data_IF_524199745934
#
_entry.id   IF_524199745934
#
_cell.length_a   1.000
_cell.length_b   1.000
_cell.length_c   1.000
_cell.angle_alpha   90.00
_cell.angle_beta   90.00
_cell.angle_gamma   90.00
#
_symmetry.space_group_name_H-M   'P 1'
#
loop_
_entity.id
_entity.type
_entity.pdbx_description
1 polymer ?
#
# COMPACT_ATOMS: atom_id res chain seq x y z
N UNK A 1 18.54 42.74 -48.89
CA UNK A 1 19.37 42.31 -48.83
C UNK A 1 20.80 42.78 -48.00
N UNK A 2 20.95 42.96 -46.78
CA UNK A 2 22.53 42.46 -46.34
C UNK A 2 22.55 40.97 -45.46
N UNK A 3 24.03 40.68 -45.71
CA UNK A 3 24.56 39.48 -45.60
C UNK A 3 25.51 39.87 -44.32
N UNK A 4 25.57 38.35 -43.86
CA UNK A 4 26.58 37.31 -42.70
C UNK A 4 27.23 38.35 -42.12
N UNK A 5 27.57 38.34 -40.94
CA UNK A 5 28.58 37.67 -40.08
C UNK A 5 28.28 36.48 -38.81
N UNK A 6 28.88 35.61 -38.83
CA UNK A 6 29.16 34.43 -37.93
C UNK A 6 29.78 34.39 -36.85
N UNK A 7 29.40 34.42 -35.30
CA UNK A 7 30.05 33.87 -34.14
C UNK A 7 30.91 34.44 -33.70
N UNK A 8 31.09 34.13 -31.99
CA UNK A 8 31.82 33.06 -31.55
C UNK A 8 31.21 32.84 -30.55
N UNK A 9 31.30 31.21 -30.52
CA UNK A 9 30.85 30.31 -29.26
C UNK A 9 30.53 30.95 -27.70
N UNK A 10 30.20 29.92 -26.87
CA UNK A 10 30.05 29.69 -25.29
C UNK A 10 29.36 30.58 -24.66
N UNK A 11 28.99 29.84 -23.36
CA UNK A 11 29.60 27.96 -22.85
C UNK A 11 28.10 27.74 -22.96
N UNK A 12 28.52 26.23 -22.50
CA UNK A 12 26.52 25.40 -21.99
C UNK A 12 26.69 26.20 -20.70
N UNK A 13 25.86 26.60 -20.14
CA UNK A 13 24.87 26.48 -18.83
C UNK A 13 24.22 25.23 -18.75
N UNK A 14 24.18 24.12 -17.90
CA UNK A 14 23.67 23.16 -17.46
C UNK A 14 22.59 23.25 -17.29
N UNK A 15 21.48 22.72 -17.56
CA UNK A 15 20.21 23.19 -17.71
C UNK A 15 19.85 21.55 -17.09
N UNK A 16 19.03 21.64 -16.07
CA UNK A 16 18.09 21.01 -15.53
C UNK A 16 18.26 19.42 -15.40
N UNK A 17 18.81 19.31 -14.53
CA UNK A 17 18.64 17.93 -13.44
C UNK A 17 17.38 18.06 -12.32
N UNK A 18 16.36 18.94 -13.03
CA UNK A 18 15.20 18.53 -11.57
C UNK A 18 14.02 17.83 -12.21
N UNK A 19 14.33 16.73 -12.62
CA UNK A 19 12.96 15.70 -12.55
C UNK A 19 13.29 14.29 -12.78
N UNK A 20 13.85 14.35 -11.42
CA UNK A 20 13.39 12.23 -10.89
C UNK A 20 14.30 12.28 -9.36
N UNK A 21 13.01 12.84 -8.47
CA UNK A 21 13.18 12.93 -7.49
C UNK A 21 12.05 12.04 -6.70
N UNK A 22 11.50 11.13 -7.44
CA UNK A 22 10.06 10.51 -7.41
C UNK A 22 9.97 8.77 -7.81
N UNK A 23 11.30 8.65 -7.88
CA UNK A 23 11.25 6.77 -7.87
C UNK A 23 12.54 6.21 -7.36
N UNK A 24 13.35 6.89 -6.20
CA UNK A 24 14.25 6.53 -5.38
C UNK A 24 13.33 5.21 -4.37
N UNK A 25 11.94 5.22 -4.15
CA UNK A 25 10.96 3.89 -3.08
C UNK A 25 11.21 2.74 -3.82
N UNK A 26 11.56 2.54 -5.04
CA UNK A 26 11.77 1.39 -5.64
C UNK A 26 12.54 0.68 -5.77
N UNK A 27 13.45 0.96 -5.34
CA UNK A 27 14.92 0.69 -6.16
C UNK A 27 15.22 -0.73 -4.68
N UNK A 28 14.73 -0.57 -3.09
CA UNK A 28 15.00 -1.24 -2.45
C UNK A 28 14.18 -2.43 -2.35
N UNK A 29 13.07 -2.31 -3.54
CA UNK A 29 12.16 -3.57 -3.57
C UNK A 29 12.89 -4.30 -4.36
N UNK A 30 13.36 -4.03 -5.14
CA UNK A 30 13.93 -4.65 -6.60
C UNK A 30 15.12 -5.92 -6.12
N UNK A 31 15.86 -5.56 -5.78
CA UNK A 31 16.84 -6.03 -4.63
C UNK A 31 16.43 -7.65 -4.06
N UNK A 32 15.18 -7.01 -3.59
CA UNK A 32 14.43 -8.31 -2.71
C UNK A 32 13.56 -9.89 -3.84
N UNK A 33 13.20 -9.67 -4.85
CA UNK A 33 13.20 -9.86 -5.88
C UNK A 33 13.74 -10.92 -6.76
N UNK A 34 15.18 -10.26 -6.83
CA UNK A 34 16.53 -10.26 -7.91
C UNK A 34 17.00 -11.66 -6.72
N UNK A 35 16.89 -11.58 -5.43
CA UNK A 35 17.02 -12.98 -5.02
C UNK A 35 16.66 -14.09 -5.25
N UNK A 36 15.16 -13.62 -5.38
CA UNK A 36 14.52 -15.33 -5.68
C UNK A 36 14.45 -15.68 -6.95
N UNK A 37 14.97 -14.76 -8.28
CA UNK A 37 14.96 -15.26 -9.65
C UNK A 37 16.46 -15.40 -9.95
N UNK A 38 17.58 -15.26 -9.11
CA UNK A 38 18.60 -16.05 -9.91
C UNK A 38 18.63 -16.98 -10.18
N UNK A 39 18.85 -17.70 -10.91
CA UNK A 39 19.58 -19.25 -11.45
C UNK A 39 20.79 -19.62 -10.82
N UNK A 40 20.38 -20.35 -9.53
CA UNK A 40 21.70 -21.15 -8.84
C UNK A 40 22.03 -21.81 -9.93
N UNK A 41 23.30 -21.32 -10.93
CA UNK A 41 24.40 -22.40 -11.36
C UNK A 41 24.73 -23.12 -10.62
N UNK A 42 24.23 -24.15 -10.24
CA UNK A 42 24.80 -25.68 -9.88
C UNK A 42 25.72 -26.22 -10.58
N UNK A 43 27.54 -26.02 -10.22
CA UNK A 43 27.92 -27.26 -10.15
C UNK A 43 27.91 -28.49 -10.97
N UNK A 44 28.00 -29.67 -12.15
CA UNK A 44 27.34 -30.28 -12.40
C UNK A 44 28.47 -31.45 -11.36
N UNK A 45 28.35 -32.29 -10.26
CA UNK A 45 29.15 -33.13 -9.47
C UNK A 45 29.12 -33.21 -7.61
N UNK A 46 27.46 -33.29 -7.27
CA UNK A 46 27.46 -33.02 -6.08
C UNK A 46 26.42 -34.33 -5.86
N UNK A 47 26.71 -35.60 -4.73
CA UNK A 47 25.71 -36.56 -4.57
C UNK A 47 24.63 -35.80 -4.08
N UNK A 48 23.26 -36.26 -4.53
CA UNK A 48 21.90 -36.15 -3.77
C UNK A 48 21.44 -36.90 -2.41
N UNK A 49 22.03 -35.91 -1.50
CA UNK A 49 21.95 -35.89 -0.13
C UNK A 49 21.26 -34.57 0.10
N UNK A 50 20.88 -33.94 -0.19
CA UNK A 50 20.35 -32.19 -0.06
C UNK A 50 18.67 -32.58 1.21
N UNK A 51 19.73 -32.54 2.51
CA UNK A 51 18.93 -32.07 2.94
C UNK A 51 18.63 -30.96 3.18
N UNK A 52 17.31 -30.39 3.38
CA UNK A 52 16.71 -29.33 2.99
C UNK A 52 17.41 -28.09 4.69
N UNK A 53 18.24 -28.04 4.27
CA UNK A 53 18.74 -26.37 4.93
C UNK A 53 18.27 -25.55 4.55
N UNK A 54 16.86 -24.98 5.47
CA UNK A 54 16.10 -24.59 5.69
C UNK A 54 16.86 -23.23 6.30
N UNK A 55 17.43 -22.25 5.52
CA UNK A 55 18.36 -21.43 6.36
C UNK A 55 17.97 -20.56 7.65
N UNK A 56 18.46 -20.32 8.39
CA UNK A 56 17.53 -19.57 9.47
C UNK A 56 17.62 -18.33 9.36
N UNK A 57 18.26 -17.85 7.63
CA UNK A 57 18.11 -16.47 7.72
C UNK A 57 17.01 -15.97 6.90
N UNK A 58 15.90 -16.68 6.35
CA UNK A 58 15.10 -16.43 6.30
C UNK A 58 13.60 -16.50 6.94
N UNK A 59 14.24 -17.47 7.98
CA UNK A 59 13.29 -17.87 8.94
C UNK A 59 12.92 -16.42 10.02
N UNK A 60 14.40 -15.92 10.10
CA UNK A 60 14.09 -14.31 10.77
C UNK A 60 14.19 -13.27 9.95
N UNK A 61 14.29 -13.14 8.47
CA UNK A 61 14.04 -12.34 7.57
C UNK A 61 11.86 -12.27 7.89
N UNK A 62 11.15 -13.33 7.91
CA UNK A 62 9.48 -13.26 7.57
C UNK A 62 9.67 -12.99 9.05
N UNK A 63 9.75 -13.63 10.13
CA UNK A 63 9.29 -12.79 12.07
C UNK A 63 10.09 -11.50 11.69
N UNK A 64 10.88 -10.85 11.66
CA UNK A 64 10.98 -9.71 11.22
C UNK A 64 9.49 -8.70 10.25
N UNK A 65 9.28 -9.27 9.34
CA UNK A 65 8.70 -8.33 8.49
C UNK A 65 7.29 -8.82 9.06
N UNK A 66 7.13 -9.60 9.76
CA UNK A 66 5.83 -9.91 10.50
C UNK A 66 5.25 -8.86 11.94
N UNK A 67 6.85 -9.03 12.73
CA UNK A 67 6.81 -7.63 13.68
C UNK A 67 6.31 -6.70 13.25
N UNK A 68 7.22 -6.03 12.15
CA UNK A 68 6.91 -4.77 11.56
C UNK A 68 5.35 -4.62 11.19
N UNK A 69 5.09 -5.49 10.45
CA UNK A 69 3.88 -5.03 9.75
C UNK A 69 2.58 -5.54 10.79
N UNK A 70 2.83 -5.98 12.08
CA UNK A 70 2.00 -6.33 13.26
C UNK A 70 1.93 -4.65 14.19
N UNK A 71 3.72 -3.87 14.44
CA UNK A 71 3.81 -2.92 15.49
C UNK A 71 3.21 -1.40 14.57
N UNK A 72 2.58 -1.68 13.69
CA UNK A 72 1.58 -0.92 12.94
C UNK A 72 0.26 -0.83 12.31
N UNK A 73 -0.53 -1.10 13.47
CA UNK A 73 -1.98 -1.04 13.63
C UNK A 73 -2.17 0.21 14.37
N UNK A 74 -2.67 0.63 13.47
CA UNK A 74 -3.32 2.37 13.35
C UNK A 74 -4.03 2.43 14.80
N UNK A 75 -3.04 3.41 15.88
CA UNK A 75 -3.74 3.80 16.93
C UNK A 75 -5.25 4.07 16.86
N UNK A 76 -6.55 3.43 16.69
CA UNK A 76 -7.59 4.46 16.35
C UNK A 76 -7.83 4.85 17.47
N UNK A 77 -7.29 6.23 17.85
CA UNK A 77 -7.37 7.17 18.90
C UNK A 77 -8.58 8.12 18.30
N UNK A 78 -9.99 7.41 18.65
CA UNK A 78 -11.20 8.30 18.17
C UNK A 78 -11.14 9.82 19.02
N UNK A 79 -10.35 10.64 18.88
CA UNK A 79 -10.35 12.28 19.14
C UNK A 79 -11.56 12.45 18.27
N UNK A 80 -12.42 12.08 18.86
CA UNK A 80 -13.87 12.87 17.98
C UNK A 80 -13.94 13.99 17.86
N UNK A 81 -13.43 14.86 16.52
CA UNK A 81 -13.44 16.52 16.47
C UNK A 81 -14.66 17.08 16.50
N UNK A 82 -15.14 17.31 17.30
CA UNK A 82 -16.72 18.42 17.12
C UNK A 82 -16.05 19.93 17.44
N UNK A 83 -16.52 20.67 16.70
CA UNK A 83 -16.32 22.09 16.42
C UNK A 83 -17.56 22.65 16.99
N UNK A 84 -18.18 23.23 18.11
CA UNK A 84 -19.20 24.17 18.84
C UNK A 84 -19.01 25.04 17.59
N UNK A 85 -19.99 25.75 17.73
CA UNK A 85 -21.10 27.02 16.94
C UNK A 85 -19.62 27.99 16.74
N UNK A 86 -19.36 28.57 15.56
CA UNK A 86 -17.96 29.45 15.15
C UNK A 86 -18.27 30.55 15.85
N UNK A 87 -19.03 31.14 16.25
CA UNK A 87 -19.42 32.48 17.10
C UNK A 87 -18.28 32.80 18.25
N UNK A 88 -18.01 31.53 19.13
CA UNK A 88 -17.26 31.61 20.62
C UNK A 88 -16.00 31.44 20.17
N UNK A 89 -15.48 31.14 18.51
CA UNK A 89 -14.25 30.98 18.45
C UNK A 89 -13.24 32.04 17.81
N UNK A 90 -11.64 32.62 17.87
CA UNK A 90 -10.87 33.26 17.28
C UNK A 90 -10.86 33.05 15.88
N UNK A 91 -10.85 33.77 14.99
CA UNK A 91 -10.64 33.60 13.97
C UNK A 91 -8.90 32.54 13.74
N UNK A 92 -8.42 33.15 14.69
CA UNK A 92 -7.03 32.30 14.42
C UNK A 92 -6.69 30.71 15.28
N UNK A 93 -7.78 30.86 15.84
CA UNK A 93 -8.07 29.50 16.60
C UNK A 93 -8.57 29.00 15.30
N UNK A 94 -9.48 29.25 14.58
CA UNK A 94 -9.80 28.81 13.47
C UNK A 94 -8.87 28.35 12.51
N UNK A 95 -8.12 29.36 11.70
CA UNK A 95 -6.89 28.65 10.82
C UNK A 95 -6.12 27.72 11.58
N UNK A 96 -6.02 28.22 12.76
CA UNK A 96 -5.12 26.90 13.20
C UNK A 96 -5.49 25.69 13.46
N UNK A 97 -6.82 25.37 13.87
CA UNK A 97 -7.76 24.35 13.64
C UNK A 97 -7.89 23.90 12.83
N UNK A 98 -7.98 24.70 11.27
CA UNK A 98 -7.67 24.44 9.99
C UNK A 98 -6.28 23.74 9.19
N UNK A 99 -5.34 23.96 10.06
CA UNK A 99 -3.86 23.66 9.24
C UNK A 99 -3.92 22.31 9.81
N UNK A 100 -4.84 21.72 11.16
CA UNK A 100 -4.47 20.50 11.73
C UNK A 100 -5.57 19.71 10.60
N UNK A 101 -6.58 20.03 10.79
CA UNK A 101 -7.38 19.56 9.92
C UNK A 101 -6.96 18.85 8.12
N UNK A 102 -6.05 19.65 7.95
CA UNK A 102 -5.41 19.63 6.49
C UNK A 102 -4.55 18.13 6.57
N UNK A 103 -3.66 18.62 8.07
CA UNK A 103 -2.39 18.00 8.08
C UNK A 103 -3.14 16.24 8.11
N UNK A 104 -4.13 16.29 8.97
CA UNK A 104 -5.06 14.37 9.04
C UNK A 104 -5.25 14.32 7.63
N UNK A 105 -5.99 15.07 7.15
CA UNK A 105 -6.42 14.85 5.80
C UNK A 105 -5.47 14.29 5.11
N UNK A 106 -4.15 15.19 4.86
CA UNK A 106 -2.84 14.48 3.93
C UNK A 106 -2.72 13.38 4.48
N UNK A 107 -2.04 12.77 5.67
CA UNK A 107 -1.80 11.97 6.25
C UNK A 107 -3.12 10.59 6.23
N UNK A 108 -4.15 11.12 6.31
CA UNK A 108 -4.86 9.75 5.29
C UNK A 108 -4.76 9.73 3.70
N UNK A 109 -4.17 10.18 2.98
CA UNK A 109 -3.65 10.20 1.95
C UNK A 109 -2.57 9.23 1.70
N UNK A 110 -2.03 9.85 2.69
CA UNK A 110 -0.11 9.05 3.16
C UNK A 110 -0.86 7.22 3.47
N UNK A 111 -1.57 7.37 4.37
CA UNK A 111 -2.46 5.77 4.82
C UNK A 111 -2.22 4.86 3.53
N UNK A 112 -3.16 5.96 2.51
CA UNK A 112 -4.24 5.09 1.12
C UNK A 112 -3.17 4.61 0.45
N UNK A 113 -1.71 5.12 0.18
CA UNK A 113 -0.71 4.57 -0.89
C UNK A 113 0.10 4.02 0.20
N UNK A 114 0.50 4.13 1.03
CA UNK A 114 0.65 3.08 2.20
C UNK A 114 0.55 2.12 1.96
N UNK A 115 -0.86 1.46 2.20
CA UNK A 115 -1.78 0.35 2.50
C UNK A 115 -2.07 -0.08 0.82
N UNK A 116 -1.57 0.81 -0.24
CA UNK A 116 -1.53 -0.12 -1.17
C UNK A 116 -0.53 -0.77 -2.01
N UNK A 117 1.06 0.08 -1.51
CA UNK A 117 1.95 -0.09 -1.69
C UNK A 117 2.62 -1.58 -1.02
N UNK A 118 1.87 -1.60 0.40
CA UNK A 118 1.81 -2.78 1.24
C UNK A 118 1.31 -3.86 0.20
N UNK A 119 -0.15 -3.95 0.19
CA UNK A 119 -1.04 -4.70 -0.70
C UNK A 119 -0.10 -5.20 -2.25
N UNK A 120 0.26 -4.48 -2.83
CA UNK A 120 1.15 -4.83 -4.35
C UNK A 120 2.15 -5.94 -3.74
N UNK A 121 2.45 -5.39 -2.47
CA UNK A 121 3.85 -6.13 -2.76
C UNK A 121 3.51 -8.02 -1.50
N UNK A 122 2.48 -7.45 -0.80
CA UNK A 122 1.61 -8.73 -0.98
C UNK A 122 1.61 -9.77 -1.93
N UNK A 123 0.97 -9.12 -2.72
CA UNK A 123 0.49 -9.83 -3.96
C UNK A 123 1.17 -10.32 -5.27
N UNK A 124 2.74 -9.70 -4.93
CA UNK A 124 3.66 -10.09 -5.96
C UNK A 124 4.60 -11.15 -5.37
N UNK A 125 4.17 -11.57 -3.68
CA UNK A 125 5.05 -12.68 -3.06
C UNK A 125 4.17 -14.10 -3.03
N UNK A 126 2.68 -13.45 -3.25
CA UNK A 126 2.04 -14.91 -3.42
C UNK A 126 1.98 -15.36 -4.86
N UNK A 127 1.72 -14.23 -6.02
CA UNK A 127 2.13 -15.08 -7.04
C UNK A 127 3.39 -15.66 -7.64
N UNK A 128 4.42 -15.01 -6.50
CA UNK A 128 5.53 -15.83 -6.72
C UNK A 128 5.25 -17.07 -6.18
N UNK A 129 5.27 -17.49 -5.21
CA UNK A 129 4.50 -19.01 -4.09
C UNK A 129 3.30 -19.23 -5.44
N UNK A 130 2.74 -19.00 -5.88
CA UNK A 130 1.77 -19.61 -6.56
C UNK A 130 2.36 -19.96 -7.88
N UNK A 131 3.21 -19.66 -8.68
CA UNK A 131 3.90 -19.70 -9.73
C UNK A 131 5.47 -20.89 -9.78
N UNK A 132 5.69 -20.80 -8.34
CA UNK A 132 6.50 -21.84 -8.21
C UNK A 132 6.12 -23.00 -7.50
N UNK A 133 5.08 -23.18 -6.84
CA UNK A 133 3.95 -24.21 -6.39
C UNK A 133 3.13 -24.78 -7.96
N UNK A 134 2.72 -24.06 -8.81
CA UNK A 134 2.25 -24.82 -9.82
C UNK A 134 3.41 -25.60 -11.17
N UNK A 135 4.75 -24.51 -10.88
CA UNK A 135 5.48 -24.89 -11.66
C UNK A 135 5.97 -26.75 -10.86
N UNK A 136 6.25 -26.60 -9.80
CA UNK A 136 6.68 -27.73 -8.88
C UNK A 136 5.66 -29.24 -9.13
N UNK A 137 3.96 -28.87 -9.41
CA UNK A 137 3.09 -29.43 -9.43
C UNK A 137 3.25 -30.17 -10.65
N UNK A 138 3.42 -29.15 -12.44
CA UNK A 138 3.46 -29.83 -13.67
C UNK A 138 4.63 -30.16 -13.82
N UNK A 139 6.21 -30.34 -13.06
CA UNK A 139 7.12 -31.22 -13.12
C UNK A 139 7.05 -32.48 -12.55
N UNK A 140 6.09 -32.61 -11.73
CA UNK A 140 6.27 -33.90 -11.11
C UNK A 140 4.97 -34.56 -11.22
N UNK A 141 4.32 -34.43 -11.78
CA UNK A 141 3.03 -34.91 -11.97
C UNK A 141 3.61 -35.89 -13.24
N UNK A 142 3.24 -37.33 -12.76
CA UNK A 142 3.52 -38.19 -13.69
C UNK A 142 1.97 -38.60 -13.97
N UNK A 143 1.34 -38.31 -15.62
CA UNK A 143 0.08 -38.96 -15.99
C UNK A 143 -0.10 -40.31 -15.81
N UNK A 144 1.02 -41.45 -16.03
CA UNK A 144 0.26 -42.83 -15.49
C UNK A 144 -0.53 -43.15 -14.60
N UNK A 145 -0.92 -41.58 -13.79
CA UNK A 145 -2.34 -42.70 -12.90
C UNK A 145 -1.93 -42.89 -11.58
N UNK A 146 -0.52 -42.93 -11.21
CA UNK A 146 -0.73 -42.78 -9.83
C UNK A 146 -0.80 -41.68 -8.60
N UNK A 147 -1.74 -41.87 -8.13
CA UNK A 147 -1.65 -40.16 -7.20
C UNK A 147 -0.82 -40.81 -6.02
N UNK A 148 0.01 -39.14 -6.03
CA UNK A 148 1.42 -38.46 -5.32
C UNK A 148 0.67 -37.98 -3.91
N UNK A 149 0.64 -37.95 -2.85
CA UNK A 149 0.11 -37.02 -1.28
C UNK A 149 0.99 -35.67 -1.53
N UNK A 150 2.08 -35.53 -2.32
CA UNK A 150 2.44 -34.68 -2.05
C UNK A 150 2.28 -33.31 -3.23
N UNK A 151 1.66 -34.30 -4.23
CA UNK A 151 1.42 -33.24 -5.78
C UNK A 151 -0.20 -32.80 -5.06
N UNK A 152 -1.02 -33.50 -4.50
CA UNK A 152 -2.45 -33.54 -3.84
C UNK A 152 -2.00 -32.38 -2.57
N UNK A 153 -1.51 -32.07 -2.01
CA UNK A 153 -1.34 -30.92 -0.71
C UNK A 153 -0.64 -30.15 -1.77
N UNK A 154 0.29 -29.82 -2.62
CA UNK A 154 0.72 -28.58 -3.47
C UNK A 154 -0.93 -28.09 -4.25
N UNK A 155 -1.60 -28.90 -4.73
CA UNK A 155 -2.80 -28.76 -4.85
C UNK A 155 -3.44 -28.08 -4.00
N UNK A 156 -4.03 -28.44 -2.72
CA UNK A 156 -4.59 -27.40 -2.26
C UNK A 156 -3.67 -25.97 -1.83
N UNK A 157 -2.81 -26.32 -1.41
CA UNK A 157 -2.50 -25.43 -1.14
C UNK A 157 -2.01 -24.02 -1.80
N UNK A 158 -1.91 -24.45 -3.57
CA UNK A 158 -2.22 -23.39 -4.63
C UNK A 158 -3.28 -23.06 -4.35
N UNK A 159 -4.94 -23.92 -4.40
CA UNK A 159 -5.95 -23.06 -3.90
C UNK A 159 -6.04 -21.85 -2.69
N UNK A 160 -5.51 -22.56 -1.52
CA UNK A 160 -4.94 -21.67 -0.44
C UNK A 160 -4.41 -20.23 -0.98
N UNK A 161 -3.31 -20.42 -1.82
CA UNK A 161 -2.76 -18.97 -1.79
C UNK A 161 -3.46 -18.27 -3.35
N UNK A 162 -4.43 -19.41 -3.62
CA UNK A 162 -5.32 -18.32 -4.65
C UNK A 162 -6.51 -17.46 -3.79
N UNK A 163 -6.75 -17.95 -2.81
CA UNK A 163 -7.74 -17.43 -1.73
C UNK A 163 -7.15 -16.03 -1.38
N UNK A 164 -5.85 -16.21 -0.66
CA UNK A 164 -5.34 -15.07 -0.73
C UNK A 164 -5.32 -13.60 -0.93
N UNK A 165 -5.18 -14.36 -2.64
CA UNK A 165 -5.35 -13.31 -4.12
C UNK A 165 -6.62 -12.88 -3.81
N UNK A 166 -7.12 -13.38 -4.11
CA UNK A 166 -8.16 -13.12 -4.11
C UNK A 166 -9.26 -11.93 -2.81
N UNK A 167 -8.57 -11.96 -1.50
CA UNK A 167 -9.00 -11.48 -0.61
C UNK A 167 -8.16 -9.91 -0.71
N UNK A 168 -6.90 -10.16 -1.17
CA UNK A 168 -6.15 -9.15 -1.52
C UNK A 168 -6.44 -8.33 -2.67
N UNK A 169 -6.54 -8.62 -4.26
CA UNK A 169 -7.51 -8.38 -4.97
C UNK A 169 -8.10 -6.81 -4.61
N UNK A 170 -9.11 -6.91 -3.61
CA UNK A 170 -9.77 -6.03 -3.15
C UNK A 170 -9.61 -5.22 -2.53
N UNK A 171 -8.31 -4.82 -2.85
CA UNK A 171 -7.63 -3.56 -2.28
C UNK A 171 -7.27 -2.76 -2.73
N UNK A 172 -6.77 -3.21 -4.57
CA UNK A 172 -6.52 -2.67 -5.59
C UNK A 172 -7.62 -1.64 -6.29
N UNK A 173 -8.76 -2.45 -6.30
CA UNK A 173 -9.53 -2.07 -6.99
C UNK A 173 -9.89 -0.42 -6.61
N UNK A 174 -10.42 0.47 -7.48
CA UNK A 174 -10.62 1.81 -7.15
C UNK A 174 -11.87 2.31 -6.03
N UNK A 175 -11.31 3.29 -5.58
CA UNK A 175 -12.35 3.53 -4.35
C UNK A 175 -12.40 5.18 -4.27
N UNK A 176 -13.87 5.79 -4.45
CA UNK A 176 -13.99 7.35 -4.55
C UNK A 176 -13.37 7.88 -3.43
N UNK A 177 -11.90 8.52 -2.92
CA UNK A 177 -11.36 9.08 -2.10
C UNK A 177 -11.56 10.39 -2.35
N UNK A 178 -11.56 11.28 -1.40
CA UNK A 178 -11.90 12.64 -1.13
C UNK A 178 -10.72 13.13 -1.10
N UNK A 179 -10.18 14.02 -2.40
CA UNK A 179 -9.31 14.79 -2.48
C UNK A 179 -9.19 16.28 -1.25
N UNK A 180 -7.50 16.66 -1.16
CA UNK A 180 -7.58 18.02 -0.48
C UNK A 180 -8.01 19.33 -0.88
N UNK A 181 -8.79 20.53 -0.51
CA UNK A 181 -9.22 21.63 -1.26
C UNK A 181 -10.61 21.29 -1.60
N UNK A 182 -11.36 22.67 -1.46
CA UNK A 182 -12.31 22.62 -2.59
C UNK A 182 -12.47 23.51 -3.36
N UNK A 183 -14.01 23.53 -4.22
CA UNK A 183 -13.47 24.08 -5.40
C UNK A 183 -13.90 25.60 -5.20
N UNK A 184 -13.56 26.65 -5.55
CA UNK A 184 -13.45 28.11 -5.22
C UNK A 184 -15.29 28.46 -5.84
N UNK A 185 -15.55 27.78 -6.57
CA UNK A 185 -17.07 28.37 -6.40
C UNK A 185 -17.89 27.86 -5.16
N UNK A 186 -17.49 26.90 -4.27
CA UNK A 186 -17.77 26.70 -2.78
C UNK A 186 -17.74 27.29 -1.99
N UNK A 187 -16.52 28.48 -2.25
CA UNK A 187 -16.01 28.93 -1.29
C UNK A 187 -16.14 30.45 -1.58
N UNK A 188 -16.52 30.88 -2.47
CA UNK A 188 -16.92 32.63 -2.85
C UNK A 188 -18.54 32.20 -3.41
N UNK A 189 -19.18 32.08 -2.30
CA UNK A 189 -20.87 32.33 -2.46
C UNK A 189 -21.75 33.64 -2.80
N UNK A 190 -20.64 34.93 -1.80
CA UNK A 190 -20.93 36.11 -2.12
C UNK A 190 -20.25 36.70 -2.73
N UNK A 191 -20.01 37.33 -3.46
CA UNK A 191 -19.60 38.51 -4.42
C UNK A 191 -18.54 39.79 -4.19
N UNK A 192 -17.71 39.09 -4.07
CA UNK A 192 -16.55 40.54 -3.45
C UNK A 192 -16.44 41.46 -3.66
N UNK A 193 -17.15 42.35 -4.43
CA UNK A 193 -17.87 43.30 -4.96
C UNK A 193 -19.51 44.28 -4.21
N UNK A 194 -19.69 43.55 -3.08
CA UNK A 194 -20.83 43.93 -2.04
C UNK A 194 -19.96 44.65 -0.89
N UNK A 195 -21.07 45.55 -0.73
CA UNK A 195 -20.14 46.86 0.15
C UNK A 195 -19.63 46.20 1.45
N UNK A 196 -18.94 45.63 1.99
CA UNK A 196 -19.00 45.08 3.60
C UNK A 196 -18.15 45.67 4.58
N UNK A 197 -19.46 45.93 5.58
CA UNK A 197 -18.41 46.52 6.84
C UNK A 197 -17.08 45.42 7.55
N UNK A 198 -16.55 46.06 7.85
CA UNK A 198 -15.15 44.98 8.40
C UNK A 198 -15.82 44.04 8.83
N UNK A 199 -16.73 43.92 10.18
CA UNK A 199 -17.52 43.36 10.82
C UNK A 199 -18.18 41.90 9.87
N UNK A 200 -19.05 42.25 8.88
CA UNK A 200 -19.31 41.42 8.09
C UNK A 200 -18.68 40.69 7.48
N UNK A 201 -17.41 41.40 6.68
CA UNK A 201 -16.35 40.63 6.72
C UNK A 201 -15.49 39.12 7.67
N UNK A 202 -15.61 39.66 8.67
CA UNK A 202 -15.02 38.74 9.61
C UNK A 202 -15.98 37.60 10.03
N UNK A 203 -17.36 37.97 10.03
CA UNK A 203 -18.54 36.97 10.40
C UNK A 203 -18.19 35.93 8.92
N UNK A 204 -18.44 36.47 7.70
CA UNK A 204 -18.24 35.46 6.79
C UNK A 204 -16.99 35.33 6.76
N UNK A 205 -15.93 34.93 7.40
CA UNK A 205 -14.19 34.33 6.91
C UNK A 205 -14.61 33.64 7.99
N UNK A 206 -15.13 33.43 9.28
CA UNK A 206 -15.63 32.53 10.07
C UNK A 206 -16.81 31.72 9.86
N UNK A 207 -17.33 31.71 8.77
CA UNK A 207 -18.43 30.81 8.50
C UNK A 207 -17.74 30.40 7.33
N UNK A 208 -16.65 30.57 6.66
CA UNK A 208 -16.16 30.28 5.24
C UNK A 208 -15.18 28.90 6.08
N UNK A 209 -14.44 29.46 7.17
CA UNK A 209 -13.40 28.63 7.72
C UNK A 209 -14.47 27.17 8.66
N UNK A 210 -15.62 27.63 8.74
CA UNK A 210 -16.30 26.60 9.77
C UNK A 210 -16.82 25.46 9.03
N UNK A 211 -17.33 25.94 7.78
CA UNK A 211 -18.37 25.40 6.86
C UNK A 211 -17.39 24.20 6.17
N UNK A 212 -15.86 25.10 6.22
CA UNK A 212 -14.49 24.40 5.65
C UNK A 212 -13.99 22.68 6.32
N UNK A 213 -14.09 23.38 7.47
CA UNK A 213 -13.65 22.38 8.85
C UNK A 213 -14.94 21.16 8.76
N UNK A 214 -15.85 21.40 8.50
CA UNK A 214 -17.11 20.53 8.48
C UNK A 214 -16.80 19.45 7.23
N UNK A 215 -16.76 20.25 6.17
CA UNK A 215 -16.30 19.14 5.28
C UNK A 215 -14.85 18.57 5.23
N UNK A 216 -13.64 19.19 5.62
CA UNK A 216 -12.63 18.11 6.12
C UNK A 216 -12.93 16.82 6.79
N UNK A 217 -14.11 17.19 8.05
CA UNK A 217 -14.33 16.22 9.09
C UNK A 217 -15.04 15.06 8.00
N UNK A 218 -15.54 15.62 7.54
CA UNK A 218 -16.49 14.84 6.68
C UNK A 218 -15.83 13.39 5.89
N UNK A 219 -14.84 14.36 4.89
CA UNK A 219 -13.48 13.77 4.21
C UNK A 219 -12.69 12.78 4.92
N UNK A 220 -12.39 13.09 6.08
CA UNK A 220 -11.20 12.27 6.71
C UNK A 220 -11.78 10.95 7.70
N UNK A 221 -13.42 11.56 8.25
CA UNK A 221 -14.26 10.08 8.57
C UNK A 221 -14.62 9.36 7.08
N UNK A 222 -14.66 9.55 5.97
CA UNK A 222 -15.13 9.17 4.78
C UNK A 222 -13.91 7.95 4.20
N UNK A 223 -12.35 8.82 4.33
CA UNK A 223 -11.13 8.21 3.94
C UNK A 223 -11.08 6.93 4.62
N UNK A 224 -10.89 7.31 5.97
CA UNK A 224 -10.71 6.64 7.38
C UNK A 224 -11.80 4.64 7.02
N UNK A 225 -13.02 5.13 6.92
CA UNK A 225 -13.73 4.27 6.76
C UNK A 225 -13.83 3.51 5.57
N UNK A 226 -12.98 3.93 4.78
CA UNK A 226 -12.75 3.04 3.20
C UNK A 226 -11.48 2.53 3.49
N UNK A 227 -10.55 2.80 4.48
CA UNK A 227 -8.99 2.12 5.17
C UNK A 227 -9.25 1.31 5.92
N UNK A 228 -10.52 1.32 6.74
CA UNK A 228 -10.50 0.52 7.69
C UNK A 228 -10.37 -1.05 7.13
N UNK A 229 -11.15 -1.18 6.66
CA UNK A 229 -11.61 -2.79 5.88
C UNK A 229 -10.47 -3.43 4.89
N UNK A 230 -9.67 -2.13 4.29
CA UNK A 230 -8.51 -2.70 3.56
C UNK A 230 -6.99 -3.18 4.45
N UNK A 231 -7.07 -2.19 5.53
CA UNK A 231 -6.18 -2.55 6.74
C UNK A 231 -6.41 -4.29 7.39
N UNK A 232 -7.90 -4.54 7.79
CA UNK A 232 -7.88 -5.53 8.10
C UNK A 232 -8.41 -7.07 7.32
N UNK A 233 -8.35 -6.36 5.95
CA UNK A 233 -7.56 -7.43 4.87
C UNK A 233 -6.19 -7.83 4.46
N UNK A 234 -5.46 -6.81 4.68
CA UNK A 234 -3.95 -7.14 4.73
C UNK A 234 -3.69 -7.83 6.13
N UNK A 235 -4.17 -7.22 7.23
CA UNK A 235 -3.97 -8.29 8.14
C UNK A 235 -4.26 -9.47 8.65
N UNK A 236 -5.16 -9.92 8.24
CA UNK A 236 -5.88 -11.25 7.64
C UNK A 236 -4.75 -11.99 6.72
N UNK A 237 -4.35 -11.49 5.64
CA UNK A 237 -3.64 -11.88 4.51
C UNK A 237 -2.01 -12.41 5.27
N UNK A 238 -1.48 -11.31 6.00
CA UNK A 238 -0.65 -11.66 6.89
C UNK A 238 -0.20 -13.21 7.83
N UNK A 239 -1.63 -13.03 8.98
CA UNK A 239 -1.84 -14.20 9.74
C UNK A 239 -2.21 -15.71 8.52
N UNK A 240 -2.57 -15.16 7.48
CA UNK A 240 -2.63 -16.93 6.86
C UNK A 240 -1.54 -17.29 5.67
N UNK A 241 -0.77 -15.96 5.44
CA UNK A 241 0.86 -16.75 5.02
C UNK A 241 1.81 -16.55 6.03
N UNK A 242 1.55 -16.54 7.62
CA UNK A 242 2.39 -16.70 8.53
C UNK A 242 1.61 -18.08 8.28
N UNK A 243 0.40 -18.58 8.80
CA UNK A 243 0.22 -20.16 8.93
C UNK A 243 0.29 -21.69 7.71
N UNK A 244 0.66 -20.63 6.39
CA UNK A 244 1.00 -21.16 5.32
C UNK A 244 1.45 -22.93 5.75
N UNK A 245 3.14 -22.14 6.05
CA UNK A 245 4.01 -23.94 6.69
C UNK A 245 3.09 -24.98 7.22
N UNK A 246 2.78 -24.22 8.44
CA UNK A 246 1.94 -25.29 9.63
C UNK A 246 0.87 -25.81 8.71
N UNK A 247 0.45 -25.46 8.24
CA UNK A 247 -1.18 -25.47 7.11
C UNK A 247 -0.71 -26.92 6.00
N UNK A 248 0.45 -26.82 5.59
CA UNK A 248 1.32 -27.40 3.96
C UNK A 248 1.56 -28.86 4.85
N UNK A 249 2.43 -28.28 6.57
CA UNK A 249 2.71 -29.63 6.87
C UNK A 249 1.46 -30.63 7.95
N UNK A 250 0.59 -30.31 7.68
CA UNK A 250 -0.55 -30.40 8.40
C UNK A 250 -1.37 -31.17 7.33
N UNK A 251 -1.65 -30.56 6.31
CA UNK A 251 -2.15 -31.36 4.83
C UNK A 251 -1.69 -32.37 4.97
N UNK A 252 -0.29 -32.42 4.41
CA UNK A 252 0.32 -33.29 4.04
C UNK A 252 0.59 -34.82 4.96
N UNK A 253 0.22 -34.94 6.08
CA UNK A 253 -0.07 -35.99 7.01
C UNK A 253 -0.92 -36.46 7.00
N UNK A 254 -2.35 -35.39 6.92
CA UNK A 254 -3.44 -36.29 6.44
C UNK A 254 -3.42 -36.90 5.39
N UNK A 255 -2.83 -36.12 4.24
CA UNK A 255 -2.86 -36.82 2.93
C UNK A 255 -2.31 -38.28 2.43
N UNK A 256 -1.01 -38.12 3.29
CA UNK A 256 -0.23 -39.31 3.39
C UNK A 256 -1.13 -40.49 4.57
N UNK A 257 -1.57 -40.38 5.83
CA UNK A 257 -2.23 -41.23 6.46
C UNK A 257 -3.84 -41.55 5.84
N UNK A 258 -4.25 -41.14 4.50
CA UNK A 258 -5.13 -41.67 4.00
C UNK A 258 -5.24 -42.89 2.40
N UNK A 259 -3.51 -42.22 2.31
CA UNK A 259 -3.34 -42.99 1.10
C UNK A 259 -2.48 -44.14 1.39
N UNK A 260 -2.54 -44.06 2.49
CA UNK A 260 -1.19 -45.39 3.15
C UNK A 260 -2.47 -46.53 3.60
#
# INVERSE_FOLDING_TARGET
>A
MPVLVMHPTTPCVDGEERAFTHMAGWAENADLVACFLSPVTCPRGADYNALIHFDKCSVVKITLLTKTLLSMSPATDSTHFSVEHADFHSIDHLKFVFSQADKRLDDSHKTFDATTTKTITLITLAVALLSGMAAYFFANNDFSGSFSPKLGTVLILCAYIYYILAVLIRNILPHNYQPSGSLPSLLLTKSPFEEQTKENEELHLKDVYYSELLNYDFRIKHNFSINAPRLKRIGLAIWLFAGFPLLGLLLYGVISALSA
#
